data_IF_793400808648
#
_entry.id   IF_793400808648
#
_cell.length_a   1.000
_cell.length_b   1.000
_cell.length_c   1.000
_cell.angle_alpha   90.00
_cell.angle_beta   90.00
_cell.angle_gamma   90.00
#
_symmetry.space_group_name_H-M   'P 1'
#
loop_
_entity.id
_entity.type
_entity.pdbx_description
1 polymer ?
#
# COMPACT_ATOMS: atom_id res chain seq x y z
N UNK A 1 9.56 8.42 15.15
CA UNK A 1 11.06 8.46 15.12
C UNK A 1 12.05 7.12 14.24
N UNK A 2 13.11 7.88 13.82
CA UNK A 2 13.93 7.21 12.54
C UNK A 2 13.83 5.56 12.98
N UNK A 3 13.84 4.38 12.50
CA UNK A 3 14.03 3.39 13.28
C UNK A 3 15.76 3.14 13.08
N UNK A 4 15.81 2.43 14.31
CA UNK A 4 17.55 1.96 14.20
C UNK A 4 18.11 1.38 12.85
N UNK A 5 19.26 1.88 12.82
CA UNK A 5 19.96 0.88 11.40
C UNK A 5 20.33 -0.32 12.14
N UNK A 6 20.39 -1.15 10.93
CA UNK A 6 20.67 -2.58 11.04
C UNK A 6 22.01 -2.64 10.09
N UNK A 7 23.09 -3.27 11.01
CA UNK A 7 23.83 -3.80 10.11
C UNK A 7 23.63 -5.12 9.38
N UNK A 8 23.67 -4.93 7.53
CA UNK A 8 22.84 -6.01 6.50
C UNK A 8 23.68 -7.53 6.97
N UNK A 9 24.92 -7.49 7.36
CA UNK A 9 25.85 -8.15 7.17
C UNK A 9 25.52 -9.31 8.11
N UNK A 10 24.62 -8.90 9.44
CA UNK A 10 24.70 -9.48 10.89
C UNK A 10 23.37 -10.24 10.47
N UNK A 11 22.65 -9.93 9.39
CA UNK A 11 21.30 -10.87 8.59
C UNK A 11 21.74 -11.83 8.62
N UNK A 12 20.52 -13.40 8.80
CA UNK A 12 19.80 -14.34 8.10
C UNK A 12 19.43 -14.62 6.31
N UNK A 13 20.38 -14.37 5.31
CA UNK A 13 19.11 -14.70 4.43
C UNK A 13 18.03 -15.23 4.05
N UNK A 14 18.18 -16.53 4.77
CA UNK A 14 17.31 -17.56 5.46
C UNK A 14 15.87 -17.10 6.25
N UNK A 15 16.37 -16.23 6.77
CA UNK A 15 15.07 -15.81 8.03
C UNK A 15 14.80 -14.18 7.99
N UNK A 16 15.25 -13.73 6.98
CA UNK A 16 15.00 -12.03 7.31
C UNK A 16 14.12 -11.47 5.76
N UNK A 17 13.12 -10.68 5.87
CA UNK A 17 12.46 -10.02 4.73
C UNK A 17 12.35 -8.97 4.50
N UNK A 18 12.93 -8.15 3.86
CA UNK A 18 13.16 -6.65 3.79
C UNK A 18 11.77 -5.67 3.49
N UNK A 19 11.12 -5.13 3.86
CA UNK A 19 10.00 -4.58 3.81
C UNK A 19 10.47 -3.56 3.13
N UNK A 20 10.19 -2.99 1.38
CA UNK A 20 10.53 -1.89 0.52
C UNK A 20 9.53 -1.27 0.62
N UNK A 21 9.52 -0.37 1.49
CA UNK A 21 8.40 0.97 2.39
C UNK A 21 9.67 1.64 3.09
N UNK A 22 9.11 3.43 2.76
CA UNK A 22 9.90 4.25 3.68
C UNK A 22 8.73 4.73 4.75
N UNK A 23 7.01 3.79 4.73
CA UNK A 23 6.50 4.12 5.70
C UNK A 23 6.26 3.18 6.44
N UNK A 24 6.78 3.41 7.92
CA UNK A 24 7.17 2.39 9.18
C UNK A 24 5.68 2.17 9.53
N UNK A 25 4.71 2.62 9.27
CA UNK A 25 2.95 1.79 9.38
C UNK A 25 3.05 0.61 8.78
N UNK A 26 4.00 0.91 7.29
CA UNK A 26 3.44 -0.61 6.68
C UNK A 26 4.22 -1.59 7.10
N UNK A 27 5.64 -1.26 7.58
CA UNK A 27 6.07 -2.76 8.35
C UNK A 27 5.18 -2.91 9.19
N UNK A 28 4.74 -2.26 10.13
CA UNK A 28 3.18 -3.04 11.62
C UNK A 28 2.63 -3.64 10.77
N UNK A 29 1.67 -3.14 10.10
CA UNK A 29 0.55 -4.20 9.42
C UNK A 29 1.21 -5.13 8.59
N UNK A 30 2.03 -5.19 8.10
CA UNK A 30 2.80 -6.60 7.13
C UNK A 30 3.48 -7.40 8.39
N UNK A 31 3.80 -6.73 9.08
CA UNK A 31 4.76 -7.99 10.09
C UNK A 31 3.26 -8.38 11.00
N UNK A 32 2.36 -7.74 11.44
CA UNK A 32 1.13 -8.46 12.80
C UNK A 32 0.14 -9.17 11.50
N UNK A 33 0.37 -9.38 10.06
CA UNK A 33 -0.27 -10.34 9.59
C UNK A 33 0.40 -11.60 9.37
N UNK A 34 1.62 -11.13 8.24
CA UNK A 34 2.60 -11.84 7.93
C UNK A 34 3.38 -12.94 8.84
N UNK A 35 4.02 -12.19 10.30
CA UNK A 35 4.35 -12.76 11.06
C UNK A 35 4.10 -14.12 11.79
N UNK A 36 2.45 -14.01 11.25
CA UNK A 36 1.38 -15.14 12.22
C UNK A 36 1.88 -16.36 11.66
N UNK A 37 1.89 -16.30 9.90
CA UNK A 37 2.13 -17.31 8.95
C UNK A 37 3.97 -17.75 8.58
N UNK A 38 4.77 -16.42 9.26
CA UNK A 38 6.44 -16.89 9.11
C UNK A 38 6.88 -16.39 10.13
N UNK A 39 6.99 -17.44 11.42
CA UNK A 39 6.87 -16.61 12.65
C UNK A 39 8.58 -16.88 12.79
N UNK A 40 9.19 -17.29 12.06
CA UNK A 40 11.40 -18.09 12.44
C UNK A 40 11.53 -16.31 11.05
N UNK A 41 10.44 -15.90 10.86
CA UNK A 41 11.08 -14.60 9.89
C UNK A 41 11.13 -12.91 10.58
N UNK A 42 12.08 -12.82 10.84
CA UNK A 42 12.44 -11.33 11.08
C UNK A 42 11.75 -10.12 10.01
N UNK A 43 11.12 -9.43 9.97
CA UNK A 43 10.89 -8.17 9.23
C UNK A 43 11.68 -6.90 9.26
N UNK A 44 12.60 -6.21 8.38
CA UNK A 44 13.14 -5.49 8.43
C UNK A 44 13.00 -4.26 7.50
N UNK A 45 12.50 -2.92 7.62
CA UNK A 45 11.99 -1.76 6.73
C UNK A 45 13.53 -1.32 5.81
N UNK A 46 13.67 -1.31 4.54
CA UNK A 46 14.51 -1.24 3.42
C UNK A 46 15.62 -0.09 4.26
N UNK A 47 15.07 1.08 4.84
CA UNK A 47 15.73 2.28 5.23
C UNK A 47 16.54 1.93 6.32
N UNK A 48 16.40 0.79 6.79
CA UNK A 48 17.34 0.49 8.42
C UNK A 48 18.53 -0.55 7.52
N UNK A 49 18.39 -0.68 6.81
CA UNK A 49 19.13 -1.40 5.97
C UNK A 49 20.72 -0.41 5.32
N UNK A 50 20.22 0.94 5.10
CA UNK A 50 20.75 1.86 4.10
C UNK A 50 20.21 2.57 4.07
N UNK A 51 20.97 3.63 3.04
CA UNK A 51 20.00 4.84 2.04
C UNK A 51 20.43 4.43 0.62
N UNK A 52 18.97 3.86 -0.07
CA UNK A 52 19.06 3.09 -1.10
C UNK A 52 18.22 4.32 -1.95
N UNK A 53 18.56 4.18 -3.41
CA UNK A 53 18.22 4.92 -4.63
C UNK A 53 16.49 4.84 -4.59
N UNK A 54 15.00 5.30 -4.64
CA UNK A 54 13.91 4.88 -4.92
C UNK A 54 14.02 4.19 -6.49
N UNK A 55 13.27 3.37 -6.84
CA UNK A 55 13.17 2.62 -8.15
C UNK A 55 12.40 3.32 -8.74
N UNK A 56 12.55 3.35 -10.22
CA UNK A 56 11.55 4.24 -11.20
C UNK A 56 10.21 3.39 -11.30
N UNK A 57 9.38 3.54 -10.69
CA UNK A 57 7.87 3.05 -10.91
C UNK A 57 7.15 3.18 -12.02
N UNK A 58 7.39 2.70 -12.70
CA UNK A 58 6.93 2.64 -14.53
C UNK A 58 6.50 1.32 -15.28
N UNK A 59 5.83 0.98 -13.92
CA UNK A 59 4.76 0.00 -14.24
C UNK A 59 3.46 0.59 -14.64
N UNK A 60 2.64 -0.11 -15.39
CA UNK A 60 0.93 0.46 -15.70
C UNK A 60 0.20 -0.19 -14.70
N UNK A 61 0.52 -1.20 -13.85
CA UNK A 61 -0.53 -1.73 -13.00
C UNK A 61 -0.02 -1.74 -11.34
N UNK A 62 -0.53 -1.94 -10.65
CA UNK A 62 -0.19 -2.23 -8.92
C UNK A 62 0.91 -2.93 -8.69
N UNK A 63 0.45 -4.22 -9.38
CA UNK A 63 1.50 -5.56 -9.47
C UNK A 63 2.55 -5.27 -9.90
N UNK A 64 2.71 -4.66 -10.98
CA UNK A 64 3.79 -4.60 -11.69
C UNK A 64 4.77 -3.34 -11.31
N UNK A 65 4.29 -2.45 -9.97
CA UNK A 65 5.17 -1.43 -10.16
C UNK A 65 5.64 -2.09 -8.00
N UNK A 66 4.43 -2.85 -7.49
CA UNK A 66 4.82 -3.47 -6.58
C UNK A 66 6.14 -4.40 -6.81
N UNK A 67 5.99 -5.35 -7.88
CA UNK A 67 7.10 -6.33 -8.65
C UNK A 67 8.47 -5.10 -8.26
N UNK A 68 8.29 -4.42 -8.89
CA UNK A 68 9.70 -3.41 -9.19
C UNK A 68 10.47 -3.36 -8.29
N UNK A 69 9.28 -2.76 -7.09
CA UNK A 69 10.02 -2.29 -5.64
C UNK A 69 10.39 -3.20 -4.98
N UNK A 70 9.96 -4.40 -4.92
CA UNK A 70 10.01 -5.74 -4.12
C UNK A 70 11.91 -6.29 -4.92
N UNK A 71 11.71 -6.66 -6.09
CA UNK A 71 13.09 -6.82 -6.66
C UNK A 71 14.11 -5.17 -7.30
N UNK A 72 13.85 -4.13 -6.65
CA UNK A 72 14.84 -3.35 -6.48
C UNK A 72 15.79 -3.46 -5.33
N UNK A 73 14.63 -3.91 -3.66
CA UNK A 73 15.27 -4.74 -2.37
C UNK A 73 16.17 -5.66 -2.55
N UNK A 74 15.78 -6.46 -3.43
CA UNK A 74 16.01 -8.37 -3.38
C UNK A 74 17.33 -7.86 -3.85
N UNK A 75 17.84 -7.06 -5.40
CA UNK A 75 19.10 -6.83 -5.76
C UNK A 75 19.94 -5.70 -4.84
N UNK A 76 19.54 -5.09 -4.04
CA UNK A 76 20.05 -4.20 -2.82
C UNK A 76 20.49 -4.85 -1.95
N UNK A 77 20.05 -5.77 -1.25
CA UNK A 77 20.17 -6.56 -0.01
C UNK A 77 20.78 -7.79 -0.16
N UNK A 78 20.08 -8.33 -1.43
CA UNK A 78 20.74 -9.91 -1.48
C UNK A 78 19.38 -10.59 -0.64
N UNK A 79 18.64 -10.08 -0.13
CA UNK A 79 17.63 -10.51 0.83
C UNK A 79 15.97 -11.03 0.23
N UNK A 80 14.95 -11.77 0.64
CA UNK A 80 13.62 -12.22 0.33
C UNK A 80 13.31 -10.04 0.61
N UNK A 81 12.54 -9.95 -0.09
CA UNK A 81 11.33 -8.87 -0.38
C UNK A 81 9.86 -8.82 -0.28
N UNK A 82 9.38 -8.20 0.28
CA UNK A 82 8.08 -7.39 0.56
C UNK A 82 8.07 -6.21 0.19
N UNK A 83 7.16 -5.98 -1.23
CA UNK A 83 6.64 -4.36 -1.52
C UNK A 83 4.96 -4.06 -1.62
N UNK A 84 4.71 -2.92 -1.36
CA UNK A 84 3.27 -2.98 -1.41
C UNK A 84 3.31 -1.49 -2.44
N UNK A 85 2.06 -1.57 -3.37
CA UNK A 85 1.74 -0.51 -4.69
C UNK A 85 0.44 -0.75 -3.88
N UNK A 86 -0.25 0.97 -4.06
CA UNK A 86 -1.78 1.21 -3.34
C UNK A 86 -1.87 2.39 -4.06
N UNK A 87 -3.41 2.66 -4.42
CA UNK A 87 -3.59 3.69 -5.05
C UNK A 87 -5.05 3.89 -4.96
N UNK A 88 -6.12 5.10 -5.10
CA UNK A 88 -7.09 4.89 -5.18
C UNK A 88 -7.28 4.73 -6.76
N UNK A 89 -8.96 4.55 -7.41
CA UNK A 89 -9.31 3.93 -8.50
C UNK A 89 -10.98 4.19 -8.53
N UNK A 90 -11.13 5.19 -9.72
CA UNK A 90 -12.19 5.57 -9.24
C UNK A 90 -13.34 5.66 -10.60
N UNK A 91 -14.58 4.95 -10.10
CA UNK A 91 -14.95 4.21 -11.78
C UNK A 91 -15.44 5.80 -12.97
N UNK A 92 -15.92 6.21 -12.23
CA UNK A 92 -16.42 7.47 -13.78
C UNK A 92 -15.45 8.03 -13.85
N UNK A 93 -13.67 7.86 -13.65
CA UNK A 93 -12.80 8.72 -14.30
C UNK A 93 -11.59 7.04 -15.17
N UNK A 94 -12.38 6.20 -15.43
CA UNK A 94 -12.15 4.98 -16.19
C UNK A 94 -10.90 4.22 -15.23
N UNK A 95 -10.80 4.35 -14.01
CA UNK A 95 -10.01 4.36 -12.67
C UNK A 95 -8.66 5.38 -12.46
N UNK A 96 -9.29 6.22 -12.82
CA UNK A 96 -7.91 7.28 -12.48
C UNK A 96 -8.12 7.64 -11.06
N UNK A 97 -7.34 8.30 -10.23
CA UNK A 97 -5.62 8.11 -10.24
C UNK A 97 -4.90 6.66 -10.70
N UNK A 98 -5.13 5.82 -10.19
CA UNK A 98 -4.46 4.18 -10.37
C UNK A 98 -3.44 4.76 -9.56
N UNK A 99 -2.24 3.96 -10.53
CA UNK A 99 -1.14 4.06 -10.00
C UNK A 99 -0.14 5.34 -9.73
N UNK A 100 -1.16 6.27 -10.06
CA UNK A 100 -0.38 7.61 -10.42
C UNK A 100 -0.94 8.25 -9.49
N UNK A 101 -1.73 7.89 -7.90
CA UNK A 101 -2.15 8.13 -6.52
C UNK A 101 -1.45 9.46 -6.31
N UNK A 102 -0.34 9.06 -5.89
CA UNK A 102 0.85 9.91 -4.80
C UNK A 102 1.41 11.04 -5.82
N UNK A 103 0.97 10.84 -7.34
CA UNK A 103 1.22 11.98 -7.93
C UNK A 103 -0.12 12.78 -8.78
N UNK A 104 -0.76 12.45 -8.39
CA UNK A 104 -1.59 12.85 -9.66
C UNK A 104 -2.35 14.34 -10.01
N UNK A 105 -1.30 15.19 -9.10
CA UNK A 105 -1.59 16.39 -9.85
C UNK A 105 0.17 16.91 -9.91
N UNK A 106 0.45 15.85 -10.28
CA UNK A 106 1.96 15.92 -10.92
C UNK A 106 3.39 16.29 -10.16
N UNK A 107 2.92 16.53 -8.85
CA UNK A 107 3.88 16.32 -7.73
C UNK A 107 3.73 15.81 -6.76
N UNK A 108 5.06 14.67 -6.37
CA UNK A 108 4.52 13.08 -5.75
C UNK A 108 4.17 13.84 -4.14
N UNK A 109 3.41 12.96 -3.54
CA UNK A 109 3.08 13.34 -1.87
C UNK A 109 2.26 14.58 -1.73
N UNK A 110 1.99 15.49 -2.71
CA UNK A 110 0.78 16.69 -2.48
C UNK A 110 -0.46 16.50 -2.44
N UNK A 111 -1.19 15.32 -1.11
CA UNK A 111 -2.26 15.11 -1.05
C UNK A 111 -2.93 16.17 -1.22
N UNK A 112 -2.69 17.82 -1.09
CA UNK A 112 -3.78 18.78 -1.15
C UNK A 112 -4.23 18.61 -2.60
N UNK A 113 -3.32 19.04 -3.23
CA UNK A 113 -3.06 19.21 -5.03
C UNK A 113 -3.98 17.97 -5.61
N UNK A 114 -3.57 16.91 -4.88
CA UNK A 114 -4.42 15.35 -5.38
C UNK A 114 -5.83 15.85 -5.22
N UNK A 115 -5.92 15.90 -3.76
CA UNK A 115 -7.75 16.01 -3.63
C UNK A 115 -8.20 17.07 -4.21
N UNK A 116 -7.94 17.96 -4.90
CA UNK A 116 -8.31 19.34 -5.24
C UNK A 116 -8.27 18.63 -7.16
N UNK A 117 -7.47 17.98 -7.25
CA UNK A 117 -7.85 17.46 -8.65
C UNK A 117 -8.74 16.98 -8.70
N UNK A 118 -8.72 15.53 -8.08
CA UNK A 118 -9.62 14.64 -8.12
C UNK A 118 -11.40 15.21 -7.55
N UNK A 119 -11.64 16.45 -6.90
CA UNK A 119 -12.90 17.03 -7.00
C UNK A 119 -13.16 17.50 -7.97
N UNK A 120 -12.42 18.65 -9.06
CA UNK A 120 -12.52 18.90 -10.12
C UNK A 120 -12.62 17.87 -11.24
N UNK A 121 -12.09 17.03 -11.23
CA UNK A 121 -12.59 15.75 -12.35
C UNK A 121 -13.99 15.25 -12.08
N UNK A 122 -14.47 15.09 -10.59
CA UNK A 122 -15.81 14.58 -10.46
C UNK A 122 -16.39 15.55 -10.15
N UNK A 123 -16.42 16.76 -10.93
CA UNK A 123 -17.36 17.76 -10.97
C UNK A 123 -18.76 17.72 -12.27
N UNK A 124 -19.90 17.58 -11.60
CA UNK A 124 -20.90 16.85 -12.44
C UNK A 124 -21.54 15.37 -12.49
N UNK A 125 -19.89 14.48 -11.92
CA UNK A 125 -20.68 13.52 -11.48
C UNK A 125 -21.93 13.03 -10.80
N UNK A 126 -23.00 12.65 -11.02
CA UNK A 126 -24.28 11.71 -10.35
C UNK A 126 -23.32 11.51 -8.82
N UNK A 127 -24.08 11.44 -7.86
CA UNK A 127 -23.68 10.95 -6.76
C UNK A 127 -23.31 9.10 -6.71
N UNK A 128 -24.59 8.75 -7.51
CA UNK A 128 -24.26 6.89 -7.70
C UNK A 128 -23.21 6.29 -8.21
N UNK A 129 -22.81 7.67 -9.22
CA UNK A 129 -21.63 7.30 -10.60
C UNK A 129 -20.00 7.56 -9.84
N UNK A 130 -20.18 7.90 -8.31
CA UNK A 130 -18.93 8.20 -7.49
C UNK A 130 -18.22 7.33 -6.94
N UNK A 131 -18.47 5.92 -7.12
CA UNK A 131 -17.92 4.38 -7.16
C UNK A 131 -16.34 4.55 -7.37
N UNK A 132 -15.82 4.60 -6.27
CA UNK A 132 -14.49 4.45 -5.88
C UNK A 132 -13.79 3.16 -5.01
N UNK A 133 -12.56 2.81 -5.27
CA UNK A 133 -11.99 1.75 -4.53
C UNK A 133 -10.89 2.03 -3.78
N UNK A 134 -10.18 1.25 -2.88
CA UNK A 134 -8.85 1.66 -2.60
C UNK A 134 -8.24 0.45 -2.90
N UNK A 135 -6.84 0.27 -4.15
CA UNK A 135 -6.64 -1.16 -4.19
C UNK A 135 -4.92 -1.06 -3.15
N UNK A 136 -4.72 -2.41 -2.58
CA UNK A 136 -3.35 -2.74 -2.41
C UNK A 136 -2.97 -3.83 -3.31
N UNK A 137 -1.59 -4.22 -4.08
CA UNK A 137 -1.25 -5.24 -4.14
C UNK A 137 0.18 -5.46 -3.46
N UNK A 138 0.37 -6.01 -2.72
CA UNK A 138 1.14 -6.71 -1.94
C UNK A 138 2.41 -7.97 -2.58
N UNK A 139 3.22 -7.66 -3.20
CA UNK A 139 3.82 -8.79 -3.65
C UNK A 139 5.36 -9.19 -3.10
N UNK A 140 5.72 -10.56 -3.15
CA UNK A 140 6.76 -11.11 -2.20
C UNK A 140 7.74 -12.00 -2.91
N UNK A 141 8.73 -11.18 -2.73
CA UNK A 141 10.19 -12.46 -4.14
C UNK A 141 10.56 -13.18 -2.54
N UNK A 142 10.84 -14.44 -3.08
CA UNK A 142 11.63 -15.49 -1.95
C UNK A 142 12.74 -15.73 -2.26
N UNK A 143 13.55 -16.49 -1.88
CA UNK A 143 15.09 -16.72 -1.93
C UNK A 143 15.22 -17.10 -2.96
N UNK A 144 14.41 -17.87 -4.07
CA UNK A 144 14.60 -18.57 -5.66
C UNK A 144 14.19 -17.70 -6.31
N UNK A 145 13.89 -16.61 -6.04
CA UNK A 145 13.07 -15.19 -6.77
C UNK A 145 11.53 -15.67 -7.65
N UNK A 146 10.98 -16.75 -6.87
CA UNK A 146 9.75 -16.38 -6.89
C UNK A 146 8.73 -15.55 -6.63
N UNK A 147 8.12 -15.29 -7.41
CA UNK A 147 6.92 -13.95 -7.01
C UNK A 147 5.65 -14.40 -7.01
N UNK A 148 5.13 -14.11 -5.40
CA UNK A 148 4.02 -14.29 -4.88
C UNK A 148 3.29 -13.10 -4.52
N UNK A 149 2.14 -13.00 -4.50
CA UNK A 149 1.10 -11.67 -4.45
C UNK A 149 0.19 -11.85 -3.85
N UNK A 150 -0.35 -10.92 -2.78
CA UNK A 150 -1.79 -10.37 -2.59
C UNK A 150 -2.89 -9.26 -2.99
N UNK A 151 -3.48 -9.58 -3.62
CA UNK A 151 -4.72 -8.36 -3.88
C UNK A 151 -5.64 -8.03 -3.10
N UNK A 152 -6.04 -6.65 -2.69
CA UNK A 152 -7.12 -6.29 -1.68
C UNK A 152 -7.77 -5.16 -1.79
N UNK A 153 -8.98 -5.00 -2.26
CA UNK A 153 -9.81 -3.55 -2.53
C UNK A 153 -10.49 -3.34 -0.85
N UNK A 154 -10.78 -1.86 -1.06
CA UNK A 154 -11.60 -0.79 0.26
C UNK A 154 -12.48 -0.22 -0.79
N UNK A 155 -14.14 -0.68 -1.12
CA UNK A 155 -14.76 -0.42 -1.97
C UNK A 155 -15.27 0.65 -1.01
N UNK A 156 -16.00 2.27 -1.54
CA UNK A 156 -16.80 3.17 -1.50
C UNK A 156 -17.20 4.10 -2.21
N UNK A 157 -17.60 5.20 -1.71
CA UNK A 157 -17.26 6.32 -2.89
C UNK A 157 -16.89 7.55 -2.67
N UNK A 158 -16.35 8.49 -3.44
CA UNK A 158 -15.93 9.76 -2.96
C UNK A 158 -16.81 10.97 -3.00
N UNK A 159 -16.41 11.55 -1.79
CA UNK A 159 -17.02 12.42 -1.02
C UNK A 159 -17.29 14.14 -2.23
N UNK A 160 -18.02 14.72 -1.52
CA UNK A 160 -17.99 15.94 -2.76
C UNK A 160 -17.15 17.43 -1.29
N UNK A 161 -16.57 16.66 -0.45
CA UNK A 161 -15.90 17.75 0.57
C UNK A 161 -15.05 16.56 1.23
N UNK A 162 -13.54 17.66 1.42
CA UNK A 162 -13.01 16.63 2.92
C UNK A 162 -13.47 16.43 3.69
N UNK A 163 -13.56 15.66 4.69
CA UNK A 163 -13.67 15.52 6.17
C UNK A 163 -13.06 14.47 6.98
N UNK A 164 -12.35 14.83 8.27
CA UNK A 164 -12.01 14.07 9.30
C UNK A 164 -10.16 14.94 8.88
N UNK A 165 -9.23 14.22 10.08
CA UNK A 165 -8.21 15.11 10.13
C UNK A 165 -6.96 13.55 10.48
N UNK A 166 -7.45 12.45 10.60
CA UNK A 166 -6.51 11.75 10.39
C UNK A 166 -6.14 10.87 8.79
N UNK A 167 -4.96 9.99 8.71
CA UNK A 167 -5.08 9.22 7.65
C UNK A 167 -3.90 10.29 6.87
N UNK A 168 -4.16 9.70 5.00
CA UNK A 168 -3.34 10.89 4.18
C UNK A 168 -3.73 10.55 3.25
N UNK A 169 -3.65 11.30 2.04
CA UNK A 169 -3.71 10.75 0.57
C UNK A 169 -4.89 11.50 0.55
N UNK A 170 -6.01 10.36 0.13
CA UNK A 170 -7.78 10.69 -0.47
C UNK A 170 -8.30 10.24 1.05
N UNK A 171 -8.10 9.79 2.05
CA UNK A 171 -8.77 9.39 3.40
C UNK A 171 -9.99 10.14 3.22
N UNK A 172 -9.29 11.81 3.24
CA UNK A 172 -10.68 12.61 3.48
C UNK A 172 -11.99 12.73 2.98
N UNK A 173 -11.52 12.18 1.58
CA UNK A 173 -12.61 12.29 0.66
C UNK A 173 -13.46 10.98 0.26
N UNK A 174 -12.98 9.64 1.04
CA UNK A 174 -12.99 8.49 0.68
C UNK A 174 -14.04 8.26 1.68
N UNK A 175 -15.46 7.50 1.58
CA UNK A 175 -16.58 7.02 2.11
C UNK A 175 -16.55 5.68 1.77
N UNK A 176 -15.78 4.58 2.70
CA UNK A 176 -15.69 3.09 2.44
C UNK A 176 -17.42 2.98 2.97
N UNK A 177 -17.53 1.58 2.07
CA UNK A 177 -18.78 0.67 2.34
C UNK A 177 -19.40 0.60 3.85
N UNK A 178 -18.17 -0.33 4.46
CA UNK A 178 -18.20 -0.69 5.85
C UNK A 178 -18.39 0.15 7.08
N UNK A 179 -18.50 1.70 6.88
CA UNK A 179 -18.46 2.83 7.75
C UNK A 179 -19.27 3.79 7.17
N UNK A 180 -20.54 3.41 7.12
CA UNK A 180 -21.66 4.24 6.84
C UNK A 180 -21.70 5.95 6.95
N UNK A 181 -21.56 6.75 6.42
CA UNK A 181 -21.36 8.25 6.67
C UNK A 181 -19.92 8.96 7.28
N UNK A 182 -19.22 8.26 7.42
CA UNK A 182 -17.47 8.49 7.87
C UNK A 182 -16.84 8.62 6.41
N UNK A 183 -16.06 9.53 6.63
CA UNK A 183 -14.66 9.38 5.50
C UNK A 183 -13.64 8.40 6.18
N UNK A 184 -12.55 8.24 5.91
CA UNK A 184 -11.35 7.17 5.84
C UNK A 184 -10.69 7.60 6.94
N UNK A 185 -10.31 9.14 6.83
CA UNK A 185 -9.50 10.05 7.40
C UNK A 185 -10.75 10.52 8.86
N UNK A 186 -12.09 9.91 8.80
CA UNK A 186 -12.89 10.26 10.55
C UNK A 186 -12.81 8.56 10.98
N UNK A 187 -11.77 7.98 10.87
CA UNK A 187 -12.01 6.68 11.33
C UNK A 187 -10.66 6.64 12.26
N UNK A 188 -10.50 6.16 13.38
CA UNK A 188 -9.25 5.85 14.09
C UNK A 188 -8.14 4.71 13.54
N UNK A 189 -7.51 4.38 13.40
CA UNK A 189 -6.05 3.71 13.12
C UNK A 189 -6.61 2.52 13.24
N UNK A 190 -6.85 1.64 14.36
CA UNK A 190 -7.61 0.44 14.05
C UNK A 190 -8.61 0.22 13.67
N UNK A 191 -9.82 0.84 13.51
CA UNK A 191 -10.84 1.03 12.77
C UNK A 191 -10.55 0.92 11.36
N UNK A 192 -9.53 1.81 10.56
CA UNK A 192 -9.01 1.86 9.14
C UNK A 192 -8.21 0.99 8.95
N UNK A 193 -7.48 0.60 9.77
CA UNK A 193 -6.76 -1.73 9.50
C UNK A 193 -7.59 -2.38 9.64
N UNK A 194 -9.13 -2.27 10.29
CA UNK A 194 -9.95 -3.62 10.24
C UNK A 194 -10.49 -3.51 8.66
N UNK A 195 -10.45 -2.70 8.13
CA UNK A 195 -11.10 -2.41 6.43
C UNK A 195 -10.83 -2.24 5.38
N UNK A 196 -9.31 -2.14 5.84
CA UNK A 196 -8.46 -1.56 5.20
C UNK A 196 -7.85 -2.39 3.20
N UNK A 197 -7.98 -2.13 2.31
CA UNK A 197 -7.17 -2.58 0.86
C UNK A 197 -5.74 -3.34 1.40
N UNK A 198 -4.90 -2.28 2.40
CA UNK A 198 -3.89 -3.54 2.37
C UNK A 198 -3.92 -4.66 3.41
N UNK A 199 -4.99 -4.78 4.39
CA UNK A 199 -5.16 -5.83 5.46
C UNK A 199 -5.38 -6.73 4.59
N UNK A 200 -7.06 -6.63 3.60
CA UNK A 200 -7.35 -7.50 2.78
C UNK A 200 -6.01 -8.27 1.99
N UNK A 201 -5.50 -7.40 1.40
CA UNK A 201 -3.92 -7.84 0.11
C UNK A 201 -3.21 -8.75 1.12
N UNK A 202 -2.70 -8.31 2.21
CA UNK A 202 -1.90 -9.52 3.15
C UNK A 202 -2.54 -10.46 3.43
N UNK A 203 -4.14 -10.56 3.83
CA UNK A 203 -4.61 -11.39 4.14
C UNK A 203 -4.17 -12.99 3.07
N UNK A 204 -4.71 -12.18 1.59
CA UNK A 204 -4.89 -12.84 0.39
C UNK A 204 -3.51 -13.32 0.23
N UNK A 205 -2.06 -12.44 0.77
CA UNK A 205 -0.66 -13.27 0.01
C UNK A 205 -1.08 -14.12 1.55
N UNK A 206 -1.24 -13.61 2.60
CA UNK A 206 -1.19 -14.93 3.70
C UNK A 206 -1.60 -16.35 3.31
N UNK A 207 -2.63 -16.37 2.46
CA UNK A 207 -3.59 -17.62 2.35
C UNK A 207 -2.83 -18.25 1.08
N UNK A 208 -1.90 -17.64 0.18
CA UNK A 208 -1.27 -17.87 -0.82
C UNK A 208 0.08 -18.69 -0.10
N UNK A 209 0.62 -18.17 0.58
CA UNK A 209 1.52 -18.74 1.29
C UNK A 209 1.67 -20.04 2.36
N UNK A 210 0.13 -19.57 2.77
CA UNK A 210 -0.07 -21.58 3.49
C UNK A 210 -0.63 -22.49 2.67
N UNK A 211 -0.98 -21.98 1.89
CA UNK A 211 -1.61 -22.78 0.78
C UNK A 211 -3.25 -23.23 0.90
N UNK A 212 -3.89 -22.45 1.41
CA UNK A 212 -5.35 -22.66 2.09
C UNK A 212 -6.13 -21.81 0.42
N UNK A 213 -5.80 -21.27 -0.53
CA UNK A 213 -6.44 -21.12 -1.95
C UNK A 213 -6.50 -22.24 -2.46
#
# INVERSE_FOLDING_TARGET
>A
MALEKIDIDTLDPAATIVVATGNAHKLTEIEAILGKVMPEVRFVALGQLGDFEDPEENGTTFLENAIIKAQAAVEETGLMAIADDSGLVVDALDGEPGVYSARYAGVHGDDAANNAKLLVNLEGVADEDRTARFMSVVAFIDQDGLVTYGEGACEGVIAHEGRGDHGFGYDPLFLPVDTPGKTMAELTADEKNAISHRFHALEHLSAKLTGEE
#
